data_IF_417052502555
#
_entry.id   IF_417052502555
#
_cell.length_a   1.000
_cell.length_b   1.000
_cell.length_c   1.000
_cell.angle_alpha   90.00
_cell.angle_beta   90.00
_cell.angle_gamma   90.00
#
_symmetry.space_group_name_H-M   'P 1'
#
loop_
_entity.id
_entity.type
_entity.pdbx_description
1 polymer ?
#
# COMPACT_ATOMS: atom_id res chain seq x y z
N UNK A 1 -49.92 14.45 -3.97
CA UNK A 1 -48.94 15.41 -3.11
C UNK A 1 -47.91 15.73 -4.48
N UNK A 2 -47.82 16.49 -4.98
CA UNK A 2 -46.52 17.28 -6.02
C UNK A 2 -45.28 17.44 -5.14
N UNK A 3 -44.44 16.60 -5.48
CA UNK A 3 -43.27 17.43 -4.65
C UNK A 3 -42.66 18.56 -5.49
N UNK A 4 -43.09 19.89 -4.54
CA UNK A 4 -41.92 20.62 -5.68
C UNK A 4 -40.66 20.25 -5.80
N UNK A 5 -40.52 20.81 -7.15
CA UNK A 5 -39.02 20.51 -7.73
C UNK A 5 -37.21 20.74 -6.74
N UNK A 6 -37.73 21.47 -6.18
CA UNK A 6 -37.09 21.95 -5.03
C UNK A 6 -36.40 20.99 -3.62
N UNK A 7 -37.65 20.39 -3.64
CA UNK A 7 -37.71 19.09 -2.38
C UNK A 7 -36.73 18.24 -3.27
N UNK A 8 -37.00 17.90 -4.26
CA UNK A 8 -36.63 16.98 -4.75
C UNK A 8 -35.62 17.27 -4.93
N UNK A 9 -34.83 18.58 -5.34
CA UNK A 9 -33.45 18.35 -5.41
C UNK A 9 -32.18 18.63 -4.42
N UNK A 10 -32.95 19.04 -3.26
CA UNK A 10 -32.39 19.33 -1.85
C UNK A 10 -31.81 17.94 -1.76
N UNK A 11 -33.15 16.66 -1.55
CA UNK A 11 -32.59 14.92 -1.38
C UNK A 11 -31.72 14.67 -1.91
N UNK A 12 -31.86 15.28 -3.27
CA UNK A 12 -30.89 14.61 -4.53
C UNK A 12 -29.13 14.91 -3.74
N UNK A 13 -28.85 16.01 -3.66
CA UNK A 13 -27.72 16.70 -3.10
C UNK A 13 -26.99 15.84 -1.96
N UNK A 14 -28.36 15.82 -1.01
CA UNK A 14 -27.93 15.38 0.32
C UNK A 14 -27.61 13.63 0.03
N UNK A 15 -28.18 12.95 -0.46
CA UNK A 15 -27.95 11.89 -1.07
C UNK A 15 -26.68 11.87 -1.65
N UNK A 16 -26.47 12.31 -2.76
CA UNK A 16 -24.78 12.65 -2.96
C UNK A 16 -23.40 12.76 -2.00
N UNK A 17 -24.10 14.03 -1.31
CA UNK A 17 -22.89 14.41 -0.26
C UNK A 17 -23.17 12.90 0.68
N UNK A 18 -24.02 12.05 1.02
CA UNK A 18 -23.68 11.30 1.81
C UNK A 18 -22.75 9.97 1.32
N UNK A 19 -22.75 9.80 -0.28
CA UNK A 19 -22.15 8.98 -1.24
C UNK A 19 -20.66 9.44 -1.05
N UNK A 20 -20.42 10.55 -1.45
CA UNK A 20 -18.97 11.16 -1.55
C UNK A 20 -18.23 10.75 0.15
N UNK A 21 -19.12 11.62 1.10
CA UNK A 21 -18.22 10.90 2.83
C UNK A 21 -18.44 9.87 2.81
N UNK A 22 -18.67 8.64 2.15
CA UNK A 22 -19.04 7.21 2.86
C UNK A 22 -17.59 6.84 1.79
N UNK A 23 -17.56 7.42 -0.09
CA UNK A 23 -16.60 6.92 -0.52
C UNK A 23 -15.17 7.43 0.34
N UNK A 24 -14.70 7.88 0.39
CA UNK A 24 -13.56 9.54 1.19
C UNK A 24 -13.66 8.52 2.43
N UNK A 25 -14.61 8.10 3.55
CA UNK A 25 -14.02 7.49 4.32
C UNK A 25 -13.62 6.17 4.00
N UNK A 26 -14.27 5.19 3.06
CA UNK A 26 -13.68 3.83 2.39
C UNK A 26 -12.29 3.83 2.30
N UNK A 27 -12.10 4.74 1.18
CA UNK A 27 -11.01 4.80 0.88
C UNK A 27 -9.50 5.18 1.79
N UNK A 28 -9.60 6.31 2.94
CA UNK A 28 -8.76 6.52 3.83
C UNK A 28 -8.29 5.59 4.89
N UNK A 29 -9.24 4.31 5.16
CA UNK A 29 -8.95 3.68 5.98
C UNK A 29 -8.51 2.52 5.50
N UNK A 30 -8.54 1.95 3.78
CA UNK A 30 -7.97 1.24 3.26
C UNK A 30 -6.61 1.40 3.01
N UNK A 31 -6.02 2.49 3.03
CA UNK A 31 -4.74 3.23 2.35
C UNK A 31 -4.57 3.53 3.52
N UNK A 32 -4.28 3.92 4.84
CA UNK A 32 -3.93 4.00 5.94
C UNK A 32 -3.52 2.29 6.28
N UNK A 33 -3.70 1.28 6.57
CA UNK A 33 -3.75 -0.53 6.47
C UNK A 33 -1.90 -0.38 5.98
N UNK A 34 -2.29 0.10 4.22
CA UNK A 34 -1.13 -0.24 3.35
C UNK A 34 0.18 0.80 3.58
N UNK A 35 -0.14 1.68 4.35
CA UNK A 35 0.68 2.99 4.69
C UNK A 35 1.47 2.42 6.06
N UNK A 36 1.09 1.85 6.84
CA UNK A 36 1.58 1.31 7.98
C UNK A 36 2.17 -0.22 8.13
N UNK A 37 2.16 -0.34 6.98
CA UNK A 37 2.77 -1.84 6.46
C UNK A 37 4.04 -1.42 5.98
N UNK A 38 3.91 -0.32 4.50
CA UNK A 38 5.04 0.05 3.90
C UNK A 38 5.98 1.54 4.50
N UNK A 39 5.47 1.39 5.98
CA UNK A 39 6.17 2.04 6.62
C UNK A 39 6.78 1.81 7.45
N UNK A 40 6.39 0.60 8.25
CA UNK A 40 7.13 -0.92 9.25
C UNK A 40 8.42 -0.91 8.09
N UNK A 41 8.02 -1.51 6.82
CA UNK A 41 9.17 -2.03 6.22
C UNK A 41 10.35 -1.32 5.69
N UNK A 42 9.84 0.03 5.29
CA UNK A 42 10.46 1.15 5.19
C UNK A 42 11.54 1.43 6.53
N UNK A 43 11.09 1.38 7.98
CA UNK A 43 12.00 1.84 9.26
C UNK A 43 12.78 0.51 9.27
N UNK A 44 12.30 -1.04 8.85
CA UNK A 44 13.72 -1.65 8.57
C UNK A 44 14.42 -2.18 7.60
N UNK A 45 13.91 -1.66 6.67
CA UNK A 45 15.30 -1.33 5.38
C UNK A 45 16.37 -0.22 5.72
N UNK A 46 15.59 0.73 6.54
CA UNK A 46 16.43 2.12 6.66
C UNK A 46 17.34 1.62 7.91
N UNK A 47 16.77 0.85 8.71
CA UNK A 47 17.57 0.29 10.22
C UNK A 47 18.73 -0.56 10.01
N UNK A 48 18.48 -1.42 8.79
CA UNK A 48 19.61 -2.28 8.42
C UNK A 48 19.76 -2.73 7.08
N UNK A 49 21.39 -2.44 7.32
CA UNK A 49 22.28 -2.05 6.17
C UNK A 49 21.83 -3.25 5.05
N UNK A 50 22.14 -4.59 5.51
CA UNK A 50 22.16 -5.82 4.47
C UNK A 50 20.55 -5.95 3.85
N UNK A 51 19.39 -5.59 5.06
CA UNK A 51 18.51 -5.54 3.88
C UNK A 51 18.35 -4.30 3.15
N UNK A 52 18.98 -2.93 3.12
CA UNK A 52 19.32 -2.13 1.87
C UNK A 52 20.35 -2.49 1.13
N UNK A 53 20.95 -3.39 1.02
CA UNK A 53 22.24 -3.60 0.08
C UNK A 53 21.21 -5.26 -0.87
N UNK A 54 20.54 -5.68 -0.52
CA UNK A 54 19.84 -6.61 -1.00
C UNK A 54 18.70 -5.96 -1.81
N UNK A 55 18.38 -4.94 -1.02
CA UNK A 55 16.89 -4.03 -1.70
C UNK A 55 17.68 -3.48 -2.83
N UNK A 56 18.96 -2.40 -2.82
CA UNK A 56 19.75 -2.23 -3.92
C UNK A 56 19.71 -3.01 -5.40
N UNK A 57 20.27 -4.35 -4.75
CA UNK A 57 20.86 -5.61 -6.07
C UNK A 57 19.15 -6.21 -6.85
N UNK A 58 18.51 -6.03 -5.84
CA UNK A 58 17.07 -6.33 -6.42
C UNK A 58 16.62 -5.19 -7.53
N UNK A 59 16.43 -3.80 -7.02
CA UNK A 59 16.22 -3.18 -8.13
C UNK A 59 16.77 -2.53 -9.05
N UNK A 60 18.72 -2.74 -8.88
CA UNK A 60 19.36 -2.69 -10.22
C UNK A 60 18.79 -3.71 -11.16
N UNK A 61 18.44 -4.82 -10.64
CA UNK A 61 18.05 -6.15 -12.14
C UNK A 61 16.38 -5.69 -12.23
N UNK A 62 15.55 -5.69 -11.29
CA UNK A 62 13.95 -5.05 -11.38
C UNK A 62 14.06 -3.68 -10.61
N UNK A 63 13.96 -2.58 -11.49
CA UNK A 63 13.92 -1.10 -11.09
C UNK A 63 12.35 -0.59 -10.84
N UNK A 64 11.40 -2.04 -11.38
CA UNK A 64 9.80 -1.51 -11.34
C UNK A 64 9.48 -2.66 -9.78
N UNK A 65 9.83 -3.42 -9.08
CA UNK A 65 9.72 -3.99 -7.99
C UNK A 65 9.63 -3.19 -6.84
N UNK A 66 8.60 -3.01 -6.20
CA UNK A 66 9.02 -2.53 -4.80
C UNK A 66 8.70 -3.26 -3.87
N UNK A 67 9.72 -3.15 -2.94
CA UNK A 67 9.87 -4.10 -1.40
C UNK A 67 8.94 -3.84 -0.63
N UNK A 68 8.25 -4.38 0.38
CA UNK A 68 6.74 -4.76 0.85
C UNK A 68 5.56 -4.84 0.36
N UNK A 69 5.85 -4.69 -1.29
CA UNK A 69 4.53 -5.16 -2.12
C UNK A 69 5.45 -6.39 -2.60
N UNK A 70 6.01 -6.22 -3.83
CA UNK A 70 6.18 -7.30 -4.85
C UNK A 70 7.05 -8.87 -4.37
N UNK A 71 8.13 -8.15 -2.81
CA UNK A 71 9.00 -8.51 -2.21
C UNK A 71 8.66 -8.40 -0.48
N UNK A 72 9.35 -9.09 0.30
CA UNK A 72 9.57 -8.83 1.42
C UNK A 72 10.90 -9.28 2.03
N UNK A 73 11.27 -8.58 2.77
CA UNK A 73 12.33 -9.06 3.70
C UNK A 73 12.45 -9.18 5.29
N UNK A 74 13.14 -10.48 5.50
CA UNK A 74 13.14 -11.11 7.06
C UNK A 74 14.43 -10.70 8.00
N UNK A 75 14.61 -10.28 9.06
CA UNK A 75 15.43 -10.12 9.88
C UNK A 75 15.79 -11.99 10.56
N UNK A 76 16.38 -12.56 9.83
CA UNK A 76 16.99 -14.15 11.16
C UNK A 76 17.79 -13.96 12.24
N UNK A 77 18.34 -12.59 12.33
CA UNK A 77 19.34 -12.46 13.56
C UNK A 77 20.86 -12.35 13.25
N UNK A 78 20.99 -13.49 12.15
CA UNK A 78 22.32 -14.24 11.66
C UNK A 78 22.53 -13.23 10.02
N UNK A 79 21.88 -12.39 10.09
CA UNK A 79 21.42 -11.69 8.47
C UNK A 79 19.81 -11.44 7.90
N UNK A 80 19.91 -11.22 6.94
CA UNK A 80 18.52 -10.45 6.20
C UNK A 80 18.05 -11.30 5.27
N UNK A 81 16.89 -12.13 4.68
CA UNK A 81 16.90 -12.81 3.49
C UNK A 81 15.50 -12.26 3.17
N UNK A 82 14.96 -12.89 1.72
CA UNK A 82 13.87 -12.69 0.96
C UNK A 82 12.76 -13.48 1.63
N UNK A 83 11.90 -13.16 2.08
CA UNK A 83 10.85 -14.34 2.86
C UNK A 83 10.04 -14.63 1.94
N UNK A 84 9.42 -13.14 0.88
CA UNK A 84 8.11 -13.48 0.35
C UNK A 84 8.99 -12.82 -0.92
N UNK A 85 8.12 -13.62 -1.90
CA UNK A 85 8.35 -13.39 -3.59
C UNK A 85 7.26 -13.43 -4.19
N UNK A 86 6.62 -12.34 -4.58
CA UNK A 86 5.23 -11.90 -4.72
C UNK A 86 5.32 -11.33 -6.23
N UNK A 87 6.30 -10.89 -7.12
CA UNK A 87 6.29 -10.68 -8.72
C UNK A 87 7.00 -12.16 -9.82
N UNK A 88 6.47 -11.73 -11.01
CA UNK A 88 6.30 -12.79 -11.61
C UNK A 88 7.96 -12.59 -12.35
N UNK A 89 8.61 -11.79 -11.94
CA UNK A 89 9.95 -12.07 -12.22
C UNK A 89 10.86 -13.05 -11.90
N UNK A 90 11.97 -13.48 -12.20
CA UNK A 90 12.79 -14.84 -11.31
C UNK A 90 13.27 -14.22 -9.97
N UNK A 91 12.81 -15.16 -8.67
CA UNK A 91 13.61 -14.71 -7.45
C UNK A 91 14.94 -14.33 -7.89
N UNK A 92 15.77 -13.60 -7.37
CA UNK A 92 17.37 -13.58 -7.33
C UNK A 92 17.93 -14.67 -6.23
N UNK A 93 18.59 -15.43 -6.43
CA UNK A 93 19.59 -16.42 -5.61
C UNK A 93 20.28 -14.44 -4.77
N UNK A 94 19.26 -15.02 -3.44
CA UNK A 94 20.38 -13.92 -2.49
C UNK A 94 21.98 -14.79 -1.78
#
# INVERSE_FOLDING_TARGET
MSYDALTLSAITIIVVFIIVVIMVGRGKAATEIKMRILARNLHFMQSNEEAMEICRKIHEKYPELCAGIDFTLKDKGTGVEIDEWNSDKPRPEA
#
